data_IF_494786856341
#
_entry.id   IF_494786856341
#
_cell.length_a   1.000
_cell.length_b   1.000
_cell.length_c   1.000
_cell.angle_alpha   90.00
_cell.angle_beta   90.00
_cell.angle_gamma   90.00
#
_symmetry.space_group_name_H-M   'P 1'
#
loop_
_entity.id
_entity.type
_entity.pdbx_description
1 polymer ?
#
# COMPACT_ATOMS: atom_id res chain seq x y z
N UNK A 1 5.12 50.38 -4.33
CA UNK A 1 3.38 50.16 -5.05
C UNK A 1 3.92 48.82 -5.22
N UNK A 2 3.55 47.37 -5.15
CA UNK A 2 4.06 46.13 -4.67
C UNK A 2 2.60 45.09 -5.51
N UNK A 3 3.55 44.51 -6.78
CA UNK A 3 2.65 43.92 -7.37
C UNK A 3 2.22 42.63 -6.90
N UNK A 4 1.49 42.36 -6.74
CA UNK A 4 1.33 40.58 -6.12
C UNK A 4 0.73 39.43 -7.43
N UNK A 5 1.61 38.72 -7.59
CA UNK A 5 1.83 37.74 -8.46
C UNK A 5 0.30 36.99 -7.90
N UNK A 6 -0.68 36.51 -8.90
CA UNK A 6 -1.83 35.75 -8.51
C UNK A 6 -0.89 34.40 -8.70
N UNK A 7 -1.30 33.38 -6.99
CA UNK A 7 -0.88 31.84 -7.40
C UNK A 7 -2.03 31.51 -8.00
N UNK A 8 -1.54 30.25 -8.58
CA UNK A 8 -1.90 29.23 -9.80
C UNK A 8 -3.17 28.76 -8.43
N UNK A 9 -4.15 28.31 -9.46
CA UNK A 9 -5.19 27.70 -8.70
C UNK A 9 -5.18 26.13 -8.52
N UNK A 10 -4.57 25.69 -7.38
CA UNK A 10 -4.33 24.28 -6.80
C UNK A 10 -5.52 23.51 -7.92
N UNK A 11 -4.85 22.78 -8.25
CA UNK A 11 -5.16 21.68 -9.05
C UNK A 11 -6.54 21.15 -8.51
N UNK A 12 -7.77 21.09 -8.87
CA UNK A 12 -9.07 19.86 -8.22
C UNK A 12 -8.82 18.86 -8.17
N UNK A 13 -8.70 18.18 -7.06
CA UNK A 13 -8.47 16.80 -6.56
C UNK A 13 -9.68 16.19 -7.65
N UNK A 14 -9.44 15.44 -8.18
CA UNK A 14 -10.36 14.47 -9.38
C UNK A 14 -10.78 13.66 -8.07
N UNK A 15 -12.64 13.64 -8.81
CA UNK A 15 -13.09 12.92 -7.77
C UNK A 15 -13.11 11.57 -7.79
N UNK A 16 -12.37 11.40 -6.62
CA UNK A 16 -11.82 9.71 -6.29
C UNK A 16 -13.30 8.54 -6.17
N UNK A 17 -13.98 8.43 -7.58
CA UNK A 17 -14.31 7.55 -7.98
C UNK A 17 -14.48 6.33 -6.49
N UNK A 18 -15.51 5.23 -6.55
CA UNK A 18 -15.54 4.53 -5.55
C UNK A 18 -14.35 3.46 -5.62
N UNK A 19 -13.11 3.61 -4.41
CA UNK A 19 -12.00 3.13 -4.65
C UNK A 19 -12.23 1.67 -4.63
N UNK A 20 -11.42 1.23 -5.73
CA UNK A 20 -11.45 -0.33 -6.03
C UNK A 20 -10.61 -1.01 -5.11
N UNK A 21 -11.19 -2.46 -4.45
CA UNK A 21 -10.50 -3.01 -4.00
C UNK A 21 -9.05 -2.99 -4.23
N UNK A 22 -7.81 -3.18 -3.59
CA UNK A 22 -6.63 -3.62 -3.31
C UNK A 22 -6.66 -4.85 -4.09
N UNK A 23 -5.43 -4.98 -5.27
CA UNK A 23 -5.28 -6.58 -5.63
C UNK A 23 -4.51 -7.23 -4.28
N UNK A 24 -4.98 -8.67 -4.51
CA UNK A 24 -3.87 -9.36 -3.07
C UNK A 24 -2.21 -9.22 -3.22
N UNK A 25 -2.13 -9.24 -4.43
CA UNK A 25 -0.56 -8.35 -4.55
C UNK A 25 -0.51 -7.22 -4.14
N UNK A 26 -0.92 -6.48 -3.74
CA UNK A 26 -0.72 -5.12 -3.54
C UNK A 26 -0.91 -5.50 -2.34
N UNK A 27 -2.07 -6.14 -1.35
CA UNK A 27 -1.84 -6.16 0.03
C UNK A 27 -1.01 -6.42 0.28
N UNK A 28 -0.30 -7.94 -0.40
CA UNK A 28 1.05 -8.68 -0.18
C UNK A 28 2.25 -7.51 0.31
N UNK A 29 2.27 -6.63 -1.32
CA UNK A 29 3.57 -5.90 -0.87
C UNK A 29 3.25 -4.83 0.19
N UNK A 30 2.56 -4.10 0.62
CA UNK A 30 2.85 -3.54 1.43
C UNK A 30 2.62 -3.98 3.16
N UNK A 31 2.28 -4.90 3.34
CA UNK A 31 2.87 -5.79 4.53
C UNK A 31 4.14 -6.14 4.37
N UNK A 32 4.22 -6.63 3.48
CA UNK A 32 6.29 -7.42 3.45
C UNK A 32 7.25 -6.27 3.44
N UNK A 33 6.27 -4.55 2.92
CA UNK A 33 7.48 -3.33 2.97
C UNK A 33 7.36 -3.06 4.15
N UNK A 34 6.21 -2.89 5.01
CA UNK A 34 6.35 -2.60 6.35
C UNK A 34 6.94 -3.46 7.61
N UNK A 35 6.86 -4.85 7.77
CA UNK A 35 7.87 -5.83 7.75
C UNK A 35 8.95 -5.74 7.38
N UNK A 36 9.45 -5.88 5.78
CA UNK A 36 10.81 -5.38 6.02
C UNK A 36 11.65 -4.71 6.47
N UNK A 37 11.06 -3.15 6.70
CA UNK A 37 11.79 -2.52 7.80
C UNK A 37 11.73 -2.86 9.35
N UNK A 38 10.87 -3.31 9.73
CA UNK A 38 10.63 -3.78 10.97
C UNK A 38 11.39 -4.79 11.33
N UNK A 39 11.16 -5.45 10.60
CA UNK A 39 12.56 -6.75 10.38
C UNK A 39 14.17 -6.77 10.23
N UNK A 40 14.07 -5.93 9.06
CA UNK A 40 15.46 -5.75 8.31
C UNK A 40 15.50 -7.13 7.23
N UNK A 41 14.52 -7.97 7.37
CA UNK A 41 14.18 -9.44 6.27
C UNK A 41 13.96 -8.45 4.61
N UNK A 42 14.86 -9.46 4.22
CA UNK A 42 13.96 -8.71 2.43
C UNK A 42 13.36 -8.91 2.24
N UNK A 43 12.45 -8.17 1.30
CA UNK A 43 11.19 -8.35 0.88
C UNK A 43 10.55 -9.73 0.06
N UNK A 44 11.81 -9.84 -0.97
CA UNK A 44 11.69 -11.26 -1.93
C UNK A 44 11.24 -12.45 -0.90
N UNK A 45 12.05 -12.66 0.14
CA UNK A 45 11.80 -13.87 1.07
C UNK A 45 10.52 -13.80 2.13
N UNK A 46 10.35 -12.80 2.36
CA UNK A 46 9.14 -12.66 2.90
C UNK A 46 7.64 -12.15 2.09
N UNK A 47 7.95 -11.92 0.84
CA UNK A 47 7.01 -12.51 -0.30
C UNK A 47 6.71 -13.78 0.14
N UNK A 48 7.89 -14.32 -0.47
CA UNK A 48 7.89 -16.14 -0.49
C UNK A 48 7.41 -16.63 0.22
N UNK A 49 7.15 -16.01 1.38
CA UNK A 49 6.74 -16.81 2.73
C UNK A 49 5.65 -16.76 2.75
N UNK A 50 4.95 -15.29 2.65
CA UNK A 50 3.28 -15.57 2.18
C UNK A 50 2.62 -15.97 1.36
N UNK A 51 3.09 -15.85 0.14
CA UNK A 51 2.39 -16.92 -0.78
C UNK A 51 3.07 -18.42 -1.04
N UNK A 52 3.77 -19.02 0.15
CA UNK A 52 3.66 -20.07 0.05
C UNK A 52 2.94 -20.50 1.10
N UNK A 53 2.72 -19.57 2.11
CA UNK A 53 2.11 -19.84 3.33
C UNK A 53 0.33 -20.06 3.64
N UNK A 54 -0.01 -20.37 1.80
CA UNK A 54 -1.29 -20.67 2.35
C UNK A 54 -1.71 -22.17 2.95
N UNK A 55 -0.74 -22.82 3.39
CA UNK A 55 -1.48 -23.85 4.72
C UNK A 55 -0.36 -23.51 5.67
N UNK A 56 -0.24 -22.13 5.91
CA UNK A 56 -0.04 -21.67 7.46
C UNK A 56 -0.94 -21.03 8.38
N UNK A 57 -0.63 -21.07 9.76
CA UNK A 57 -1.12 -20.60 10.76
C UNK A 57 -2.37 -19.15 10.58
N UNK A 58 -1.95 -18.32 9.70
CA UNK A 58 -2.21 -17.14 9.31
C UNK A 58 -2.86 -17.07 8.01
N UNK A 59 -3.69 -18.46 7.41
CA UNK A 59 -4.01 -18.19 5.74
C UNK A 59 -5.33 -17.71 6.36
N UNK A 60 -5.92 -18.52 7.12
CA UNK A 60 -7.77 -17.75 7.52
C UNK A 60 -7.79 -16.28 8.23
N UNK A 61 -6.62 -16.02 8.43
CA UNK A 61 -6.59 -14.68 8.97
C UNK A 61 -6.94 -13.76 7.85
N UNK A 62 -8.24 -13.31 7.47
CA UNK A 62 -8.56 -12.20 6.43
C UNK A 62 -7.85 -11.11 6.96
N UNK A 63 -7.53 -10.21 6.25
CA UNK A 63 -6.91 -9.04 6.05
C UNK A 63 -8.17 -8.26 6.11
N UNK A 64 -8.30 -7.24 6.91
CA UNK A 64 -9.40 -6.58 6.75
C UNK A 64 -9.69 -5.86 5.88
N UNK A 65 -10.69 -6.13 4.96
CA UNK A 65 -10.92 -5.37 3.49
C UNK A 65 -11.65 -3.79 3.95
#
# INVERSE_FOLDING_TARGET
MGTMKPAKPTALAKPRGAAKAPSQKAITRAVTSSTAIETGKSIRQLERTLRNSKTGKFFDIKLAR
#
